data_IF_884433869659
#
_entry.id   IF_884433869659
#
_cell.length_a   1.000
_cell.length_b   1.000
_cell.length_c   1.000
_cell.angle_alpha   90.00
_cell.angle_beta   90.00
_cell.angle_gamma   90.00
#
_symmetry.space_group_name_H-M   'P 1'
#
loop_
_entity.id
_entity.type
_entity.pdbx_description
1 polymer ?
#
# COMPACT_ATOMS: atom_id res chain seq x y z
N UNK A 1 -10.35 9.04 -5.50
CA UNK A 1 -11.15 9.27 -6.57
C UNK A 1 -12.37 8.46 -6.70
N UNK A 2 -13.78 9.41 -7.41
CA UNK A 2 -14.82 9.01 -7.47
C UNK A 2 -14.96 9.14 -9.30
N UNK A 3 -15.89 7.78 -9.76
CA UNK A 3 -16.01 7.94 -11.06
C UNK A 3 -17.55 7.37 -11.25
N UNK A 4 -18.11 8.41 -12.09
CA UNK A 4 -19.76 8.08 -12.37
C UNK A 4 -19.47 7.26 -13.49
N UNK A 5 -20.31 6.18 -13.77
CA UNK A 5 -20.20 5.16 -15.32
C UNK A 5 -18.92 4.93 -15.72
N UNK A 6 -18.06 4.20 -14.57
CA UNK A 6 -16.29 3.95 -15.48
C UNK A 6 -16.54 2.60 -16.73
N UNK A 7 -16.02 3.46 -17.75
CA UNK A 7 -16.14 2.57 -19.24
C UNK A 7 -17.38 2.85 -20.10
N UNK A 8 -18.16 4.02 -19.63
CA UNK A 8 -19.13 3.98 -20.53
C UNK A 8 -18.64 5.11 -21.46
N UNK A 9 -19.86 5.60 -22.17
CA UNK A 9 -19.60 7.20 -23.01
C UNK A 9 -19.81 8.08 -21.77
N UNK A 10 -20.84 7.68 -20.78
CA UNK A 10 -21.03 8.24 -20.03
C UNK A 10 -20.06 8.79 -18.38
N UNK A 11 -18.51 8.13 -18.86
CA UNK A 11 -17.95 8.50 -17.68
C UNK A 11 -17.60 9.85 -17.42
N UNK A 12 -18.06 9.69 -15.89
CA UNK A 12 -17.57 11.19 -15.46
C UNK A 12 -16.56 11.18 -14.21
N UNK A 13 -15.59 12.03 -13.96
CA UNK A 13 -15.08 11.99 -12.82
C UNK A 13 -15.39 13.24 -11.64
N UNK A 14 -15.74 12.73 -10.73
CA UNK A 14 -16.40 13.71 -9.94
C UNK A 14 -15.49 14.45 -8.91
N UNK A 15 -15.34 15.72 -8.94
CA UNK A 15 -14.14 16.36 -8.38
C UNK A 15 -14.40 16.32 -6.59
N UNK A 16 -12.91 16.50 -5.88
CA UNK A 16 -13.17 16.14 -4.45
C UNK A 16 -13.64 17.43 -4.00
N UNK A 17 -14.60 16.97 -2.65
CA UNK A 17 -15.34 17.97 -1.77
C UNK A 17 -16.36 18.93 -2.61
N UNK A 18 -17.29 17.98 -3.77
CA UNK A 18 -18.54 18.13 -4.30
C UNK A 18 -19.75 17.94 -4.02
N UNK A 19 -20.73 18.67 -4.20
CA UNK A 19 -21.83 18.30 -3.59
C UNK A 19 -22.68 18.87 -4.43
N UNK A 20 -22.72 19.10 -6.16
CA UNK A 20 -23.38 19.59 -7.13
C UNK A 20 -23.58 18.90 -8.02
N UNK A 21 -23.29 17.33 -7.88
CA UNK A 21 -23.09 16.63 -8.88
C UNK A 21 -24.70 16.22 -9.21
N UNK A 22 -25.66 16.13 -10.11
CA UNK A 22 -26.99 15.20 -10.46
C UNK A 22 -26.71 14.14 -10.51
N UNK A 23 -26.96 12.48 -10.34
CA UNK A 23 -27.43 11.25 -10.03
C UNK A 23 -28.68 10.85 -10.76
N UNK A 24 -28.61 10.14 -11.63
CA UNK A 24 -29.95 9.32 -12.30
C UNK A 24 -29.83 8.02 -11.91
N UNK A 25 -31.40 7.41 -12.16
CA UNK A 25 -31.55 5.76 -11.58
C UNK A 25 -30.62 5.58 -12.68
N UNK A 26 -29.71 4.38 -11.77
CA UNK A 26 -29.40 3.45 -12.92
C UNK A 26 -27.83 3.85 -13.11
N UNK A 27 -27.33 4.96 -13.01
CA UNK A 27 -25.60 5.68 -12.53
C UNK A 27 -25.46 4.03 -11.49
N UNK A 28 -24.23 4.09 -12.00
CA UNK A 28 -22.84 2.92 -11.63
C UNK A 28 -22.10 4.22 -10.48
N UNK A 29 -21.50 4.12 -9.33
CA UNK A 29 -20.77 5.27 -8.55
C UNK A 29 -19.24 3.94 -8.70
N UNK A 30 -18.48 4.54 -8.64
CA UNK A 30 -17.07 3.77 -8.70
C UNK A 30 -16.16 4.87 -7.27
N UNK A 31 -16.37 4.35 -6.36
CA UNK A 31 -15.11 4.91 -5.10
C UNK A 31 -13.73 4.44 -5.20
N UNK A 32 -12.51 5.14 -4.87
CA UNK A 32 -11.23 4.64 -4.44
C UNK A 32 -11.27 5.45 -3.42
N UNK A 33 -11.11 4.83 -2.26
CA UNK A 33 -10.44 5.31 -0.87
C UNK A 33 -9.05 5.22 -0.89
N UNK A 34 -8.18 6.25 -0.23
CA UNK A 34 -7.26 5.85 -0.19
C UNK A 34 -7.00 4.77 1.24
N UNK A 35 -5.74 3.99 1.24
CA UNK A 35 -5.44 3.19 2.55
C UNK A 35 -4.66 3.94 3.54
N UNK A 36 -4.28 3.13 4.27
CA UNK A 36 -3.23 3.61 5.17
C UNK A 36 -1.70 3.69 5.07
N UNK A 37 -1.15 3.84 5.85
CA UNK A 37 0.64 3.76 5.60
C UNK A 37 0.58 2.91 6.13
N UNK A 38 2.13 2.19 5.61
CA UNK A 38 2.66 1.13 6.58
C UNK A 38 3.68 1.88 7.08
N UNK A 39 3.94 0.65 8.63
CA UNK A 39 4.95 1.03 9.39
C UNK A 39 6.42 0.02 9.55
N UNK A 40 7.48 0.53 9.79
CA UNK A 40 8.49 -0.31 9.86
C UNK A 40 9.15 -0.85 8.54
N UNK A 41 9.84 -2.07 8.82
CA UNK A 41 10.33 -2.92 7.47
C UNK A 41 9.49 -3.80 6.90
N UNK A 42 9.33 -3.98 5.58
CA UNK A 42 8.30 -5.09 5.18
C UNK A 42 9.09 -6.04 5.37
N UNK A 43 10.42 -6.24 5.19
CA UNK A 43 10.40 -7.84 5.41
C UNK A 43 10.76 -8.40 6.40
N UNK A 44 10.47 -7.85 7.64
CA UNK A 44 10.56 -7.95 9.34
C UNK A 44 9.15 -8.53 9.52
N UNK A 45 7.66 -8.61 9.21
CA UNK A 45 6.76 -8.54 8.75
C UNK A 45 6.77 -10.43 8.70
N UNK A 46 5.55 -10.63 9.65
CA UNK A 46 5.92 -11.78 10.12
C UNK A 46 5.12 -12.55 8.63
N UNK A 47 5.60 -13.88 8.23
CA UNK A 47 5.41 -14.60 6.73
C UNK A 47 3.80 -14.70 7.05
N UNK A 48 3.39 -15.87 8.19
CA UNK A 48 1.89 -16.01 8.35
C UNK A 48 0.63 -15.10 8.40
N UNK A 49 1.43 -13.74 8.59
CA UNK A 49 0.39 -12.12 8.64
C UNK A 49 0.09 -11.90 7.44
N UNK A 50 1.39 -12.41 6.57
CA UNK A 50 0.84 -11.70 4.97
C UNK A 50 0.74 -12.80 4.64
N UNK A 51 0.59 -14.13 4.70
CA UNK A 51 -0.44 -14.65 4.33
C UNK A 51 -1.98 -14.85 4.23
N UNK A 52 -2.02 -14.48 5.68
CA UNK A 52 -3.57 -13.58 6.06
C UNK A 52 -3.90 -12.76 5.30
N UNK A 53 -3.14 -11.89 4.81
CA UNK A 53 -3.44 -10.46 4.46
C UNK A 53 -3.91 -11.03 3.03
N UNK A 54 -3.15 -12.38 2.34
CA UNK A 54 -3.67 -12.80 0.94
C UNK A 54 -4.95 -13.22 0.97
N UNK A 55 -5.06 -13.94 1.95
CA UNK A 55 -6.21 -14.95 2.33
C UNK A 55 -7.33 -13.70 2.66
N UNK A 56 -7.12 -12.80 2.87
CA UNK A 56 -7.87 -11.46 3.28
C UNK A 56 -8.42 -10.56 1.96
N UNK A 57 -7.22 -10.52 1.08
CA UNK A 57 -7.37 -9.94 -0.40
C UNK A 57 -7.09 -8.38 -0.24
N UNK A 58 -6.47 -8.42 0.88
CA UNK A 58 -5.76 -6.94 1.14
C UNK A 58 -4.43 -6.84 0.21
N UNK A 59 -3.87 -7.74 0.40
CA UNK A 59 -2.58 -8.25 -0.56
C UNK A 59 -2.44 -9.45 -1.75
N UNK A 60 -1.96 -9.56 -2.57
CA UNK A 60 -1.62 -10.23 -4.02
C UNK A 60 -0.44 -11.21 -3.42
N UNK A 61 -0.89 -12.31 -3.78
CA UNK A 61 0.98 -13.44 -4.10
C UNK A 61 1.61 -12.98 -4.97
N UNK A 62 1.32 -11.73 -5.68
CA UNK A 62 2.73 -11.31 -6.30
C UNK A 62 3.02 -9.99 -5.23
N UNK A 63 2.65 -9.14 -4.57
CA UNK A 63 2.65 -7.88 -3.60
C UNK A 63 3.18 -8.38 -2.58
N UNK A 64 2.96 -9.99 -1.95
CA UNK A 64 3.15 -10.98 -0.92
C UNK A 64 4.87 -11.11 -0.84
N UNK A 65 5.09 -11.38 -2.44
CA UNK A 65 6.76 -11.55 -2.88
C UNK A 65 7.46 -10.24 -3.06
N UNK A 66 6.93 -9.29 -4.00
CA UNK A 66 7.82 -8.16 -4.47
C UNK A 66 7.97 -7.61 -2.98
N UNK A 67 6.78 -6.78 -2.23
CA UNK A 67 6.62 -6.09 -1.14
C UNK A 67 7.81 -6.83 0.70
N UNK A 68 7.24 -7.58 0.59
CA UNK A 68 6.82 -8.55 1.89
C UNK A 68 8.32 -9.68 1.93
N UNK A 69 8.27 -10.12 0.89
CA UNK A 69 9.87 -11.16 0.57
C UNK A 69 9.16 -12.38 0.76
N UNK A 70 7.49 -12.88 1.02
CA UNK A 70 6.98 -14.13 1.16
C UNK A 70 6.57 -14.45 0.04
N UNK A 71 6.75 -15.59 -0.49
CA UNK A 71 6.62 -16.51 -1.22
C UNK A 71 6.05 -17.63 -1.08
N UNK A 72 4.46 -17.63 -1.47
CA UNK A 72 3.28 -18.13 -1.40
C UNK A 72 2.98 -19.33 -3.03
N UNK A 73 2.34 -20.28 -2.28
CA UNK A 73 2.37 -20.95 -3.63
C UNK A 73 0.66 -21.32 -3.79
N UNK A 74 0.34 -20.14 -5.29
CA UNK A 74 -0.51 -19.75 -5.24
C UNK A 74 -2.06 -21.20 -5.61
N UNK A 75 -1.46 -22.31 -5.38
CA UNK A 75 -2.40 -23.46 -5.49
C UNK A 75 -2.53 -23.78 -4.04
N UNK A 76 -1.62 -24.61 -3.56
CA UNK A 76 -1.78 -25.04 -2.44
C UNK A 76 -1.77 -23.97 -1.25
N UNK A 77 -1.51 -22.31 -1.44
CA UNK A 77 -1.76 -21.45 -0.67
C UNK A 77 -1.24 -21.34 0.96
N UNK A 78 -0.21 -22.27 0.46
CA UNK A 78 0.81 -22.58 1.78
C UNK A 78 2.87 -21.62 1.62
N UNK A 79 3.23 -21.29 2.38
CA UNK A 79 4.31 -20.16 2.51
C UNK A 79 5.44 -21.58 2.46
N UNK A 80 6.09 -21.25 1.24
CA UNK A 80 7.59 -21.35 0.58
C UNK A 80 7.99 -20.93 1.94
N UNK A 81 8.45 -21.81 2.62
CA UNK A 81 9.89 -21.04 3.76
C UNK A 81 11.24 -20.71 3.42
N UNK A 82 11.71 -21.80 2.22
CA UNK A 82 13.08 -21.45 1.38
C UNK A 82 13.06 -20.72 0.89
N UNK A 83 12.16 -20.65 0.28
CA UNK A 83 11.73 -19.50 -1.23
C UNK A 83 11.63 -17.67 -0.41
N UNK A 84 11.20 -17.48 0.91
CA UNK A 84 10.43 -16.74 1.72
C UNK A 84 12.24 -16.06 1.71
N UNK A 85 12.92 -16.92 2.74
CA UNK A 85 14.31 -17.32 3.21
C UNK A 85 15.32 -16.30 1.57
N UNK A 86 15.23 -16.99 0.96
CA UNK A 86 16.07 -16.58 -0.06
C UNK A 86 15.85 -15.39 -1.10
N UNK A 87 14.61 -15.27 -0.72
CA UNK A 87 13.84 -14.11 -1.17
C UNK A 87 13.86 -12.66 -0.44
N UNK A 88 14.30 -12.71 0.98
CA UNK A 88 14.27 -11.44 1.74
C UNK A 88 15.55 -11.40 2.02
N UNK A 89 16.71 -12.34 1.44
CA UNK A 89 18.11 -12.24 1.53
C UNK A 89 18.56 -11.13 0.22
N UNK A 90 17.73 -11.79 -0.46
CA UNK A 90 17.80 -11.11 -2.41
C UNK A 90 17.38 -9.14 -2.32
N UNK A 91 16.42 -9.60 -1.43
CA UNK A 91 15.60 -7.84 -1.43
C UNK A 91 16.80 -7.24 -0.21
N UNK A 92 16.98 -7.70 0.64
CA UNK A 92 17.48 -7.16 1.79
C UNK A 92 19.44 -6.44 1.08
N UNK A 93 19.90 -7.74 0.07
CA UNK A 93 20.92 -7.21 -0.33
C UNK A 93 20.66 -5.93 -1.43
N UNK A 94 19.58 -5.90 -2.13
CA UNK A 94 19.33 -5.42 -3.59
C UNK A 94 18.71 -3.55 -2.88
N UNK A 95 18.04 -3.89 -1.77
CA UNK A 95 17.94 -2.33 -1.35
C UNK A 95 18.09 -1.46 0.09
N UNK A 96 18.40 -0.05 -0.05
CA UNK A 96 18.58 0.33 0.93
C UNK A 96 18.46 0.20 2.49
N UNK A 97 17.97 0.77 3.76
CA UNK A 97 17.76 0.94 4.28
C UNK A 97 16.57 1.09 4.53
N UNK A 98 15.52 0.46 5.45
CA UNK A 98 13.81 1.49 5.37
C UNK A 98 14.02 3.00 6.37
N UNK A 99 13.63 4.02 5.20
CA UNK A 99 13.63 5.00 5.48
C UNK A 99 11.83 5.37 6.70
N UNK A 100 12.19 6.53 7.47
CA UNK A 100 10.83 6.56 8.10
C UNK A 100 10.18 7.70 7.02
N UNK A 101 8.90 7.55 6.90
CA UNK A 101 7.91 8.88 5.99
C UNK A 101 7.37 9.65 7.44
N UNK A 102 7.46 11.11 6.96
CA UNK A 102 6.81 12.12 7.24
C UNK A 102 6.57 12.61 5.75
N UNK A 103 4.92 13.12 6.15
CA UNK A 103 4.57 14.07 5.16
C UNK A 103 5.54 14.44 3.55
N UNK A 104 5.17 14.04 2.23
CA UNK A 104 6.05 14.03 1.60
C UNK A 104 7.57 13.48 1.25
N UNK A 105 8.09 13.62 2.60
CA UNK A 105 9.15 13.20 2.89
C UNK A 105 10.00 12.07 3.42
N UNK A 106 11.02 11.57 3.32
CA UNK A 106 11.69 10.55 4.09
C UNK A 106 12.90 10.70 4.77
N UNK A 107 13.03 10.29 5.80
CA UNK A 107 14.39 10.64 6.97
C UNK A 107 14.66 9.09 7.45
N UNK A 108 16.12 8.95 7.31
CA UNK A 108 16.96 7.96 7.71
C UNK A 108 17.46 8.22 9.14
N UNK A 109 16.84 8.78 10.31
CA UNK A 109 16.38 9.23 11.63
C UNK A 109 15.34 10.08 12.63
N UNK A 110 15.09 10.12 13.69
CA UNK A 110 13.95 10.98 14.27
C UNK A 110 14.27 11.93 14.81
N UNK A 111 15.72 11.93 14.72
CA UNK A 111 16.15 14.01 15.00
C UNK A 111 16.00 14.91 13.64
N UNK A 112 16.31 13.87 12.61
CA UNK A 112 16.18 14.48 11.15
C UNK A 112 15.17 15.01 10.90
N UNK A 113 14.08 14.28 11.09
CA UNK A 113 12.41 13.75 11.21
C UNK A 113 11.77 15.74 11.98
N UNK A 114 12.23 15.46 13.03
CA UNK A 114 12.07 16.09 14.25
C UNK A 114 12.44 18.14 13.92
N UNK A 115 13.76 18.09 13.81
CA UNK A 115 14.20 19.36 13.16
C UNK A 115 13.71 19.81 12.08
N UNK A 116 13.74 18.79 11.07
CA UNK A 116 12.72 19.59 9.51
C UNK A 116 11.22 19.82 10.19
N UNK A 117 9.73 19.17 11.17
CA UNK A 117 8.93 19.47 11.81
C UNK A 117 9.10 20.52 12.25
N UNK A 118 9.74 20.89 13.16
CA UNK A 118 9.88 22.41 13.78
C UNK A 118 10.06 23.48 13.03
N UNK A 119 10.86 22.72 12.04
CA UNK A 119 11.46 24.14 11.11
C UNK A 119 9.88 24.39 10.02
N UNK A 120 9.31 23.48 9.59
CA UNK A 120 8.28 23.55 8.52
C UNK A 120 7.12 23.45 8.75
N UNK A 121 6.71 22.90 10.01
CA UNK A 121 5.37 22.66 10.81
C UNK A 121 4.86 23.67 11.81
N UNK A 122 4.90 24.81 11.81
CA UNK A 122 4.61 25.59 12.56
C UNK A 122 3.68 25.10 13.41
N UNK A 123 3.49 25.44 14.70
CA UNK A 123 2.66 24.77 15.71
C UNK A 123 1.17 25.88 15.78
#
# INVERSE_FOLDING_TARGET
>A
SVVMNPGTPQEKKIRAFSDDNVWKKGDLVRIHTAGGGGWGDPLERQPDLVLDDVLDGFVSVESARKSYGVVIDPVTVAIDQRGTAAMRKDLQSSRGPTKMFHRFIYFDTAEEELEWVEKNIPR
#
